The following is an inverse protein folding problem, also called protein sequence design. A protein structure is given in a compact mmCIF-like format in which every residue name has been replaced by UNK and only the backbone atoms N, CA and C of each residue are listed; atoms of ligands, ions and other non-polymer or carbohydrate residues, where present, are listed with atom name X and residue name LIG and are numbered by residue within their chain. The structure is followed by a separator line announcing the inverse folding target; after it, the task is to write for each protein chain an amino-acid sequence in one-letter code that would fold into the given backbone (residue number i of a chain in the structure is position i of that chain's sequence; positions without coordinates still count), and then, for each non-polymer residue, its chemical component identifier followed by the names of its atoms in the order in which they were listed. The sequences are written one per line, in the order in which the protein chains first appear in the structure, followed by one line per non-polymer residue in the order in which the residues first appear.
data_IF_250206029488
#
_entry.id   IF_250206029488
#
_cell.length_a   1.000
_cell.length_b   1.000
_cell.length_c   1.000
_cell.angle_alpha   90.00
_cell.angle_beta   90.00
_cell.angle_gamma   90.00
#
_symmetry.space_group_name_H-M   'P 1'
#
loop_
_entity.id
_entity.type
_entity.pdbx_description
1 polymer ?
#
# COMPACT_ATOMS: atom_id res chain seq x y z
N UNK A 1 -44.56 -7.76 -10.09
CA UNK A 1 -44.60 -6.54 -10.72
C UNK A 1 -43.52 -5.69 -9.93
N UNK A 2 -42.09 -5.05 -10.62
CA UNK A 2 -41.74 -4.62 -11.37
C UNK A 2 -41.17 -3.20 -10.78
N UNK A 3 -40.19 -2.99 -10.25
CA UNK A 3 -39.89 -1.62 -10.18
C UNK A 3 -38.18 -1.15 -9.55
N UNK A 4 -37.64 -1.95 -9.37
CA UNK A 4 -36.35 -2.02 -8.68
C UNK A 4 -34.80 -2.53 -9.93
N UNK A 5 -35.11 -2.60 -11.19
CA UNK A 5 -34.52 -3.28 -11.71
C UNK A 5 -34.07 -2.11 -13.22
N UNK A 6 -33.14 -0.78 -12.87
CA UNK A 6 -33.03 0.04 -13.59
C UNK A 6 -31.94 0.93 -12.82
N UNK A 7 -30.75 0.78 -12.75
CA UNK A 7 -29.62 2.08 -12.85
C UNK A 7 -28.42 1.30 -11.91
N UNK A 8 -28.42 0.17 -12.30
CA UNK A 8 -26.45 -0.35 -12.45
C UNK A 8 -25.68 -0.63 -13.85
N UNK A 9 -25.62 0.31 -14.42
CA UNK A 9 -24.94 0.18 -15.51
C UNK A 9 -24.59 1.71 -15.86
N UNK A 10 -23.29 2.10 -15.37
CA UNK A 10 -22.55 3.21 -15.57
C UNK A 10 -21.18 3.42 -14.34
N UNK A 11 -20.64 2.63 -14.06
CA UNK A 11 -19.57 2.35 -13.37
C UNK A 11 -17.97 2.83 -14.71
N UNK A 12 -17.90 4.39 -14.55
CA UNK A 12 -17.15 4.66 -15.00
C UNK A 12 -15.37 4.81 -14.21
N UNK A 13 -14.74 3.54 -14.41
CA UNK A 13 -13.38 3.76 -13.84
C UNK A 13 -13.08 5.17 -13.60
N UNK A 14 -13.15 5.62 -12.41
CA UNK A 14 -12.42 6.96 -11.67
C UNK A 14 -10.93 6.77 -11.92
N UNK A 15 -10.54 7.82 -12.48
CA UNK A 15 -9.34 7.97 -13.07
C UNK A 15 -8.52 8.56 -11.31
N UNK A 16 -7.36 7.68 -11.71
CA UNK A 16 -6.12 7.78 -10.39
C UNK A 16 -5.79 9.19 -11.04
N UNK A 17 -5.18 9.74 -9.37
CA UNK A 17 -4.48 11.02 -9.33
C UNK A 17 -3.97 11.48 -10.32
N UNK A 18 -4.44 12.66 -11.23
CA UNK A 18 -3.15 13.53 -12.26
C UNK A 18 -2.79 14.13 -10.71
N UNK A 19 -1.54 14.27 -10.91
CA UNK A 19 -0.48 15.65 -10.41
C UNK A 19 -0.65 16.36 -11.11
N UNK A 20 -1.70 17.43 -10.41
CA UNK A 20 -1.50 18.89 -10.85
C UNK A 20 -0.30 20.00 -10.71
N UNK A 21 0.37 20.10 -12.06
CA UNK A 21 1.12 20.90 -12.14
C UNK A 21 1.37 22.27 -12.28
N UNK A 22 1.51 22.85 -11.38
CA UNK A 22 1.13 24.73 -11.19
C UNK A 22 0.96 24.91 -12.50
N UNK A 23 -0.27 25.87 -12.22
CA UNK A 23 -0.87 26.50 -13.99
C UNK A 23 -0.46 27.71 -14.62
N UNK A 24 -0.01 27.13 -15.60
CA UNK A 24 0.34 28.14 -16.46
C UNK A 24 -0.11 29.63 -16.34
N UNK A 25 0.97 30.78 -16.01
CA UNK A 25 0.79 32.41 -16.08
C UNK A 25 1.20 32.23 -17.27
N UNK A 26 0.41 33.44 -18.38
CA UNK A 26 1.33 34.14 -19.79
C UNK A 26 2.13 34.61 -19.05
N UNK A 27 3.26 33.68 -19.44
CA UNK A 27 4.85 34.91 -19.51
C UNK A 27 5.26 35.19 -20.65
N UNK A 28 6.09 36.05 -21.77
CA UNK A 28 6.62 36.49 -22.94
C UNK A 28 7.56 35.53 -23.08
N UNK A 29 8.29 35.01 -24.00
CA UNK A 29 9.69 34.42 -24.94
C UNK A 29 10.99 35.19 -23.91
N UNK A 30 10.99 36.15 -23.45
CA UNK A 30 12.15 37.06 -22.89
C UNK A 30 12.62 36.30 -21.64
N UNK A 31 11.86 36.06 -20.93
CA UNK A 31 11.89 35.65 -19.29
C UNK A 31 12.52 34.28 -19.58
N UNK A 32 12.04 32.94 -20.09
CA UNK A 32 12.56 31.56 -20.34
C UNK A 32 13.84 31.40 -20.22
N UNK A 33 14.44 31.96 -20.72
CA UNK A 33 16.51 32.47 -20.59
C UNK A 33 16.61 32.18 -19.49
N UNK A 34 16.28 33.12 -18.75
CA UNK A 34 16.63 33.20 -17.01
C UNK A 34 16.18 32.52 -16.12
N UNK A 35 14.95 31.38 -16.57
CA UNK A 35 14.50 30.37 -15.59
C UNK A 35 15.71 29.15 -15.69
N UNK A 36 15.59 28.77 -16.91
CA UNK A 36 16.45 27.33 -16.82
C UNK A 36 18.31 27.78 -16.55
N UNK A 37 18.30 28.76 -16.00
CA UNK A 37 19.44 28.70 -14.98
C UNK A 37 19.77 29.10 -13.46
N UNK A 38 18.51 29.13 -13.18
CA UNK A 38 18.49 28.96 -11.77
C UNK A 38 17.81 28.06 -10.84
N UNK A 39 17.12 27.00 -11.73
CA UNK A 39 16.18 26.35 -10.98
C UNK A 39 17.64 24.73 -11.29
N UNK A 40 18.19 24.28 -10.18
CA UNK A 40 18.74 22.67 -10.04
C UNK A 40 17.56 21.14 -10.80
N UNK A 41 18.43 20.67 -10.94
CA UNK A 41 17.89 19.69 -11.45
C UNK A 41 16.49 19.00 -10.74
N UNK A 42 15.33 19.28 -12.03
CA UNK A 42 13.73 18.57 -11.27
C UNK A 42 13.82 16.94 -11.12
N UNK A 43 13.52 16.09 -10.50
CA UNK A 43 13.34 15.14 -10.47
C UNK A 43 11.97 14.74 -11.41
N UNK A 44 12.32 14.14 -12.87
CA UNK A 44 11.25 13.68 -13.77
C UNK A 44 12.00 14.22 -15.21
N UNK A 45 13.11 13.86 -15.94
CA UNK A 45 13.17 14.53 -17.27
C UNK A 45 12.90 13.36 -17.45
N UNK A 46 11.73 13.21 -18.38
CA UNK A 46 11.79 11.96 -19.45
C UNK A 46 13.19 11.95 -20.35
N UNK A 47 13.55 10.35 -20.57
CA UNK A 47 15.16 9.96 -20.53
C UNK A 47 14.89 10.28 -22.77
N UNK A 48 15.64 10.96 -22.82
CA UNK A 48 15.84 11.11 -24.57
C UNK A 48 16.12 9.59 -25.34
N UNK A 49 15.90 9.12 -26.33
CA UNK A 49 16.66 8.09 -26.94
C UNK A 49 17.86 7.97 -27.46
N UNK A 50 18.70 8.88 -27.20
CA UNK A 50 19.84 8.97 -27.28
C UNK A 50 20.36 8.49 -25.91
N UNK A 51 19.89 8.54 -24.79
CA UNK A 51 20.63 8.08 -23.50
C UNK A 51 20.16 6.30 -23.44
N UNK A 52 18.97 6.27 -23.74
CA UNK A 52 18.55 4.67 -23.39
C UNK A 52 19.40 4.27 -24.55
N UNK A 53 19.95 4.41 -25.61
CA UNK A 53 20.93 3.77 -26.80
C UNK A 53 22.30 3.54 -26.87
N UNK A 54 22.75 4.75 -25.46
CA UNK A 54 23.72 4.30 -25.17
C UNK A 54 23.98 3.64 -23.64
N UNK A 55 23.19 3.62 -22.94
CA UNK A 55 22.23 3.06 -21.93
C UNK A 55 23.41 1.25 -21.58
N UNK A 56 23.89 1.18 -20.73
CA UNK A 56 24.15 -0.14 -20.56
C UNK A 56 23.72 -1.48 -20.61
N UNK A 57 22.20 -1.21 -19.60
CA UNK A 57 20.92 -1.84 -19.82
C UNK A 57 20.56 -2.39 -21.32
N UNK A 58 20.99 -1.14 -22.13
CA UNK A 58 19.84 -1.43 -23.51
C UNK A 58 21.02 -2.62 -23.87
N UNK A 59 22.02 -2.09 -23.98
CA UNK A 59 23.36 -3.03 -24.82
C UNK A 59 23.23 -4.70 -24.00
N UNK A 60 23.19 -4.43 -22.69
CA UNK A 60 22.49 -6.30 -22.25
C UNK A 60 21.21 -6.45 -22.80
N UNK A 61 20.41 -6.11 -22.86
CA UNK A 61 18.99 -5.98 -23.36
C UNK A 61 19.09 -6.75 -25.25
N UNK A 62 19.84 -5.93 -25.95
CA UNK A 62 20.30 -6.29 -26.96
C UNK A 62 21.23 -7.91 -27.49
N UNK A 63 21.78 -7.86 -26.42
CA UNK A 63 22.65 -9.00 -26.22
C UNK A 63 22.28 -10.33 -25.45
N UNK A 64 20.73 -10.34 -24.79
CA UNK A 64 20.55 -11.19 -24.13
C UNK A 64 18.64 -11.47 -24.66
N UNK A 65 17.86 -10.34 -24.23
CA UNK A 65 16.68 -10.43 -24.98
C UNK A 65 15.99 -9.94 -25.89
N UNK A 66 16.26 -8.98 -26.41
CA UNK A 66 16.21 -7.96 -27.27
C UNK A 66 15.45 -8.65 -28.95
N UNK A 67 14.51 -8.88 -29.27
CA UNK A 67 13.76 -10.00 -30.51
C UNK A 67 14.56 -9.32 -31.86
N UNK A 68 15.45 -8.54 -31.51
CA UNK A 68 15.71 -7.91 -33.11
C UNK A 68 17.37 -8.79 -33.49
N UNK A 69 17.30 -9.97 -33.12
CA UNK A 69 18.71 -11.28 -33.21
C UNK A 69 17.61 -12.20 -33.25
N UNK A 70 17.50 -13.14 -34.11
CA UNK A 70 16.44 -14.08 -34.42
C UNK A 70 16.87 -15.42 -33.79
N UNK A 71 17.81 -15.33 -33.12
CA UNK A 71 18.38 -16.81 -32.18
C UNK A 71 18.32 -16.03 -30.60
N UNK A 72 17.53 -16.60 -30.02
CA UNK A 72 17.56 -16.22 -28.15
C UNK A 72 18.65 -16.79 -27.45
N UNK A 73 19.55 -16.33 -26.80
CA UNK A 73 20.73 -16.57 -26.37
C UNK A 73 20.15 -17.85 -25.19
N UNK A 74 20.70 -18.68 -24.45
CA UNK A 74 20.32 -19.45 -23.35
C UNK A 74 20.40 -18.05 -22.22
N UNK A 75 19.28 -18.41 -21.00
CA UNK A 75 19.00 -18.36 -19.88
C UNK A 75 19.94 -18.16 -19.36
N UNK A 76 20.53 -17.03 -18.57
CA UNK A 76 21.52 -17.03 -17.57
C UNK A 76 20.36 -16.38 -16.43
N UNK A 77 20.85 -17.25 -15.25
CA UNK A 77 20.27 -16.73 -14.02
C UNK A 77 21.12 -15.78 -13.34
N UNK A 78 22.15 -15.89 -12.96
CA UNK A 78 23.04 -15.06 -12.77
C UNK A 78 22.66 -13.57 -13.23
N UNK A 79 23.24 -13.13 -14.50
CA UNK A 79 22.45 -12.25 -15.08
C UNK A 79 21.30 -11.11 -14.04
N UNK A 80 20.44 -11.88 -13.76
CA UNK A 80 19.24 -11.30 -13.37
C UNK A 80 19.64 -10.74 -12.34
N UNK A 81 20.23 -11.47 -11.07
CA UNK A 81 20.69 -11.34 -10.23
C UNK A 81 21.93 -10.46 -10.29
N UNK A 82 22.52 -10.16 -10.79
CA UNK A 82 23.45 -8.90 -11.56
C UNK A 82 22.82 -7.62 -11.33
N UNK A 83 21.70 -7.46 -12.30
CA UNK A 83 20.52 -6.65 -12.84
C UNK A 83 20.44 -5.77 -11.92
N UNK A 84 19.49 -6.80 -10.40
CA UNK A 84 19.17 -6.47 -9.61
C UNK A 84 19.90 -6.07 -8.52
N UNK A 85 21.14 -6.05 -8.12
CA UNK A 85 22.17 -5.92 -6.90
C UNK A 85 22.58 -4.79 -7.80
N UNK A 86 22.79 -4.11 -9.13
CA UNK A 86 23.77 -3.62 -9.54
C UNK A 86 22.59 -2.04 -9.64
N UNK A 87 21.54 -2.65 -10.72
CA UNK A 87 21.18 -1.61 -11.11
C UNK A 87 19.45 -1.21 -9.93
N UNK A 88 19.18 -1.98 -9.79
CA UNK A 88 17.79 -2.14 -9.45
C UNK A 88 17.64 -2.06 -7.70
N UNK A 89 19.05 -2.36 -6.89
CA UNK A 89 18.94 -2.64 -5.11
C UNK A 89 19.81 -0.70 -5.34
N UNK A 90 19.08 -0.20 -4.37
CA UNK A 90 19.95 1.32 -4.00
C UNK A 90 20.35 0.94 -2.56
N UNK A 91 21.77 0.57 -2.45
CA UNK A 91 22.31 0.97 -1.04
C UNK A 91 23.13 1.88 -0.53
N UNK A 92 22.90 3.22 -1.12
CA UNK A 92 23.18 4.60 -0.26
C UNK A 92 22.87 5.32 -0.72
N UNK A 93 21.86 6.42 0.34
CA UNK A 93 21.28 8.03 0.01
C UNK A 93 19.78 7.57 0.19
N UNK A 94 19.16 8.68 0.62
CA UNK A 94 17.29 8.50 0.59
C UNK A 94 17.08 8.50 -0.39
N UNK A 95 17.41 8.03 -2.00
CA UNK A 95 16.31 8.06 -3.15
C UNK A 95 15.91 6.81 -2.96
N UNK A 96 14.63 6.76 -4.26
CA UNK A 96 13.72 5.91 -4.84
C UNK A 96 14.38 4.78 -5.58
N UNK A 97 14.36 3.93 -6.24
CA UNK A 97 14.96 2.81 -6.82
C UNK A 97 14.67 3.81 -7.99
N UNK A 98 16.01 3.78 -8.79
CA UNK A 98 16.65 4.55 -9.77
C UNK A 98 15.46 4.34 -11.11
N UNK A 99 14.41 5.29 -11.09
CA UNK A 99 13.30 5.54 -11.98
C UNK A 99 13.55 4.83 -13.50
N UNK A 100 14.66 5.44 -13.94
CA UNK A 100 15.58 5.67 -15.11
C UNK A 100 15.90 3.94 -14.90
N UNK A 101 16.49 3.26 -14.41
CA UNK A 101 16.90 2.07 -14.54
C UNK A 101 15.69 1.06 -15.22
N UNK A 102 14.85 1.54 -14.31
CA UNK A 102 13.30 0.40 -14.12
C UNK A 102 12.23 0.96 -15.60
N UNK A 103 12.37 2.48 -16.10
CA UNK A 103 12.18 2.43 -17.28
C UNK A 103 12.50 1.61 -18.48
N UNK A 104 13.83 1.50 -18.52
CA UNK A 104 14.93 1.21 -19.41
C UNK A 104 14.78 0.05 -19.69
N UNK A 105 14.58 -0.56 -18.38
CA UNK A 105 14.42 -2.58 -18.55
C UNK A 105 12.90 -2.67 -19.11
N UNK A 106 11.81 -1.66 -18.56
CA UNK A 106 10.27 -1.74 -19.39
C UNK A 106 10.80 -1.59 -20.91
N UNK A 107 11.26 -0.42 -21.66
CA UNK A 107 11.13 -0.32 -22.94
C UNK A 107 11.97 -1.37 -23.73
N UNK A 108 12.76 -2.06 -22.71
CA UNK A 108 13.30 -3.11 -23.73
C UNK A 108 12.95 -4.93 -23.54
N UNK A 109 11.56 -4.71 -22.41
CA UNK A 109 10.98 -5.81 -22.76
C UNK A 109 11.27 -6.51 -21.64
N UNK A 110 12.12 -6.65 -20.40
CA UNK A 110 12.56 -7.45 -19.62
C UNK A 110 11.60 -8.37 -18.73
N UNK A 111 10.59 -8.05 -18.46
CA UNK A 111 9.53 -9.08 -17.91
C UNK A 111 9.39 -9.78 -19.03
N UNK A 112 8.79 -9.64 -19.83
CA UNK A 112 8.13 -10.22 -21.03
C UNK A 112 9.13 -11.43 -21.96
N UNK A 113 10.50 -10.92 -22.38
CA UNK A 113 11.71 -11.53 -22.79
C UNK A 113 12.32 -12.02 -22.50
N UNK A 114 12.51 -12.17 -20.83
CA UNK A 114 13.91 -13.07 -19.85
C UNK A 114 13.14 -12.91 -18.99
N UNK A 115 12.35 -12.38 -17.90
CA UNK A 115 12.08 -12.73 -16.66
C UNK A 115 11.24 -14.24 -16.66
N UNK A 116 9.77 -13.35 -16.99
CA UNK A 116 8.75 -14.42 -16.97
C UNK A 116 8.41 -16.03 -17.60
N UNK A 117 9.16 -15.88 -19.05
CA UNK A 117 9.32 -17.29 -19.84
C UNK A 117 10.40 -17.92 -19.26
N UNK A 118 11.37 -17.56 -18.46
CA UNK A 118 12.58 -18.18 -17.64
C UNK A 118 12.06 -18.40 -16.13
N UNK A 119 11.14 -17.91 -15.61
CA UNK A 119 10.67 -18.18 -14.52
C UNK A 119 10.25 -19.59 -14.37
N UNK A 120 11.28 -20.35 -12.77
CA UNK A 120 11.27 -22.04 -12.42
C UNK A 120 10.85 -21.69 -11.07
N UNK A 121 9.62 -22.05 -10.61
CA UNK A 121 8.87 -21.92 -8.83
C UNK A 121 9.77 -22.40 -7.71
N UNK A 122 10.78 -23.03 -8.05
CA UNK A 122 11.98 -24.10 -7.80
C UNK A 122 12.97 -23.55 -6.93
N UNK A 123 13.63 -22.63 -8.42
CA UNK A 123 14.88 -22.59 -8.75
C UNK A 123 14.96 -20.55 -8.68
N UNK A 124 13.83 -20.09 -8.56
CA UNK A 124 14.19 -18.60 -8.82
C UNK A 124 14.47 -18.00 -7.86
N UNK A 125 15.74 -17.60 -7.54
CA UNK A 125 16.33 -16.72 -6.91
C UNK A 125 15.45 -15.85 -6.23
N UNK A 126 15.43 -15.09 -4.96
CA UNK A 126 15.12 -13.46 -4.54
C UNK A 126 15.23 -12.44 -5.51
N UNK A 127 16.18 -12.44 -6.41
CA UNK A 127 16.57 -11.10 -7.76
C UNK A 127 15.24 -11.54 -8.22
N UNK A 128 15.69 -12.28 -8.92
CA UNK A 128 14.04 -13.01 -9.82
C UNK A 128 13.03 -12.40 -9.54
N UNK A 129 12.17 -12.58 -8.46
CA UNK A 129 10.68 -12.90 -7.91
C UNK A 129 11.02 -11.42 -7.70
N UNK A 130 11.66 -10.79 -6.89
CA UNK A 130 11.69 -9.04 -6.80
C UNK A 130 12.22 -8.09 -7.81
N UNK A 131 12.82 -8.60 -8.87
CA UNK A 131 12.73 -8.07 -10.56
C UNK A 131 11.38 -7.95 -11.38
N UNK A 132 10.43 -9.32 -10.53
CA UNK A 132 9.19 -9.28 -11.60
C UNK A 132 8.29 -8.21 -10.48
N UNK A 133 8.27 -8.11 -9.37
CA UNK A 133 7.76 -7.22 -8.63
C UNK A 133 7.94 -5.89 -9.08
N UNK A 134 9.28 -5.70 -9.04
CA UNK A 134 9.68 -3.99 -10.34
C UNK A 134 9.02 -4.07 -10.97
N UNK A 135 9.11 -4.90 -11.97
CA UNK A 135 8.61 -4.38 -13.25
C UNK A 135 7.13 -4.52 -13.74
N UNK A 136 5.99 -4.89 -12.66
CA UNK A 136 4.73 -5.04 -12.76
C UNK A 136 4.59 -3.73 -11.73
N UNK A 137 4.66 -2.61 -10.63
CA UNK A 137 5.27 -1.98 -10.38
C UNK A 137 4.84 -0.85 -11.19
N UNK A 138 6.11 -1.04 -12.27
CA UNK A 138 6.47 -0.24 -13.11
C UNK A 138 5.45 0.38 -14.34
N UNK A 139 5.00 -1.18 -14.98
CA UNK A 139 3.97 -1.32 -15.57
C UNK A 139 2.62 -0.55 -15.31
N UNK A 140 2.02 -0.80 -13.94
CA UNK A 140 1.15 0.63 -13.49
C UNK A 140 1.50 1.55 -13.27
N UNK A 141 2.81 2.34 -13.05
CA UNK A 141 2.88 3.53 -13.14
C UNK A 141 2.79 4.00 -14.08
N UNK A 142 2.97 3.47 -15.18
CA UNK A 142 3.01 3.79 -16.48
C UNK A 142 1.88 3.59 -17.37
N UNK A 143 0.52 3.17 -16.91
CA UNK A 143 -0.60 3.05 -17.05
C UNK A 143 -0.74 1.65 -17.84
N UNK A 144 0.22 0.95 -18.47
CA UNK A 144 0.19 -0.35 -18.93
C UNK A 144 -0.07 -1.77 -18.65
N UNK A 145 -0.93 -2.30 -19.30
CA UNK A 145 -1.47 -3.55 -19.15
C UNK A 145 -0.25 -4.42 -18.26
N UNK A 146 -0.36 -4.77 -17.22
CA UNK A 146 0.69 -5.45 -16.27
C UNK A 146 0.67 -6.95 -16.37
N UNK A 147 -0.84 -7.34 -16.06
CA UNK A 147 -1.30 -8.67 -16.00
C UNK A 147 -1.00 -9.18 -17.22
N UNK A 148 -1.26 -9.13 -18.16
CA UNK A 148 -1.70 -9.53 -19.93
C UNK A 148 -0.14 -10.64 -19.87
N UNK A 149 1.05 -10.30 -20.00
CA UNK A 149 2.20 -11.20 -19.79
C UNK A 149 2.15 -12.59 -19.33
N UNK A 150 1.22 -12.59 -18.28
CA UNK A 150 1.17 -13.39 -17.29
C UNK A 150 0.52 -14.37 -17.85
N UNK A 151 -1.13 -13.97 -18.67
CA UNK A 151 -1.98 -15.26 -19.36
C UNK A 151 -0.69 -16.21 -20.17
N UNK A 152 0.41 -15.59 -20.67
CA UNK A 152 0.97 -16.92 -21.73
C UNK A 152 1.50 -18.29 -20.99
N UNK A 153 1.47 -18.00 -19.51
CA UNK A 153 1.34 -19.48 -18.75
C UNK A 153 1.04 -19.23 -17.64
N UNK A 154 -0.23 -19.20 -17.48
CA UNK A 154 -1.26 -19.02 -16.58
C UNK A 154 -1.36 -20.28 -15.44
N UNK A 155 -0.86 -21.50 -15.62
CA UNK A 155 -0.67 -22.41 -15.15
C UNK A 155 0.67 -22.16 -14.02
N UNK A 156 1.32 -21.47 -14.20
CA UNK A 156 2.41 -21.46 -13.60
C UNK A 156 2.41 -20.05 -12.38
N UNK A 157 1.60 -19.38 -12.67
CA UNK A 157 0.77 -17.62 -11.74
C UNK A 157 0.86 -18.50 -10.40
N UNK A 158 0.30 -19.38 -10.03
CA UNK A 158 -0.67 -19.93 -8.67
C UNK A 158 0.79 -19.85 -7.74
N UNK A 159 1.91 -20.74 -8.34
CA UNK A 159 3.04 -21.25 -8.15
C UNK A 159 4.40 -19.42 -7.89
N UNK A 160 4.32 -18.36 -8.68
CA UNK A 160 4.77 -17.37 -8.69
C UNK A 160 4.46 -16.54 -7.62
N UNK A 161 2.64 -16.51 -7.20
CA UNK A 161 2.35 -15.72 -6.41
C UNK A 161 2.55 -16.97 -4.66
N UNK A 162 2.39 -17.97 -4.80
CA UNK A 162 2.77 -18.50 -3.79
C UNK A 162 4.47 -18.49 -3.32
N UNK A 163 5.39 -17.87 -4.34
CA UNK A 163 6.81 -17.75 -3.85
C UNK A 163 6.91 -16.41 -3.58
N UNK A 164 6.07 -15.25 -3.97
CA UNK A 164 5.81 -13.88 -3.30
C UNK A 164 5.58 -13.88 -2.21
N UNK A 165 4.13 -14.68 -1.50
CA UNK A 165 3.58 -14.57 -0.12
C UNK A 165 4.87 -15.01 0.46
N UNK A 166 5.28 -16.27 0.17
CA UNK A 166 6.75 -17.01 0.98
C UNK A 166 7.99 -15.85 1.00
N UNK A 167 8.07 -14.98 0.27
CA UNK A 167 9.47 -14.08 0.41
C UNK A 167 9.60 -14.18 1.50
N UNK A 168 8.98 -13.14 2.26
CA UNK A 168 9.23 -12.80 3.77
C UNK A 168 9.73 -13.72 4.59
N UNK A 169 9.62 -15.38 4.29
CA UNK A 169 9.69 -16.59 5.12
C UNK A 169 11.49 -16.34 5.05
N UNK A 170 11.65 -16.28 4.52
CA UNK A 170 13.49 -16.23 4.02
C UNK A 170 14.21 -15.45 5.13
N UNK A 171 15.24 -15.60 5.55
CA UNK A 171 16.14 -15.34 7.01
C UNK A 171 16.56 -14.10 6.25
N UNK A 172 16.55 -13.84 4.88
CA UNK A 172 17.22 -12.29 4.48
C UNK A 172 16.59 -11.01 5.26
N UNK A 173 17.41 -10.26 5.57
CA UNK A 173 16.36 -9.08 5.88
C UNK A 173 16.66 -7.91 4.85
N UNK A 174 15.31 -7.35 4.88
CA UNK A 174 14.85 -6.65 3.37
C UNK A 174 15.31 -4.98 4.24
N UNK A 175 15.48 -4.15 2.86
CA UNK A 175 15.71 -2.71 3.18
C UNK A 175 14.04 -2.14 2.92
N UNK A 176 13.87 -0.87 3.77
CA UNK A 176 12.80 -0.10 3.47
C UNK A 176 12.06 -0.13 2.20
N UNK A 177 12.65 0.07 1.03
CA UNK A 177 12.31 0.60 -0.29
C UNK A 177 12.48 -1.06 -0.89
N UNK A 178 12.76 -2.12 -0.34
CA UNK A 178 12.34 -3.52 -1.15
C UNK A 178 11.04 -3.78 -0.16
N UNK A 179 10.62 -3.37 0.90
CA UNK A 179 9.79 -3.42 1.77
C UNK A 179 8.66 -2.91 0.84
N UNK A 180 8.31 -1.11 0.32
CA UNK A 180 7.68 -0.22 -0.02
C UNK A 180 7.40 -0.67 -1.42
N UNK A 181 7.95 -1.81 -2.09
CA UNK A 181 7.47 -2.15 -3.26
C UNK A 181 7.06 -2.99 -3.42
N UNK A 182 7.30 -4.25 -2.64
CA UNK A 182 6.75 -5.72 -2.48
C UNK A 182 5.04 -5.12 -1.89
N UNK A 183 5.09 -3.97 -1.08
CA UNK A 183 3.66 -3.26 -0.39
C UNK A 183 2.99 -3.01 -1.72
N UNK A 184 3.40 -2.33 -2.36
CA UNK A 184 2.59 -1.53 -3.52
C UNK A 184 2.40 -2.62 -5.19
N UNK A 185 3.02 -3.81 -4.95
CA UNK A 185 2.80 -5.17 -5.72
C UNK A 185 1.59 -5.95 -5.37
N UNK A 186 1.71 -5.63 -3.36
CA UNK A 186 0.56 -6.49 -3.06
C UNK A 186 -0.80 -5.22 -3.10
N UNK A 187 -0.58 -4.14 -3.05
CA UNK A 187 -1.55 -3.14 -3.35
C UNK A 187 -1.92 -3.37 -4.69
N UNK A 188 -1.50 -3.17 -6.08
CA UNK A 188 -1.70 -3.57 -7.50
C UNK A 188 -2.59 -5.02 -7.49
N UNK A 189 -2.13 -6.34 -6.71
CA UNK A 189 -2.56 -7.50 -6.49
C UNK A 189 -4.15 -7.26 -6.29
N UNK A 190 -4.46 -6.52 -5.10
CA UNK A 190 -5.59 -6.40 -4.77
C UNK A 190 -6.30 -5.44 -5.30
N UNK A 191 -5.84 -4.36 -6.12
CA UNK A 191 -6.58 -3.59 -6.77
C UNK A 191 -7.23 -4.26 -8.13
N UNK A 192 -6.82 -5.31 -8.39
CA UNK A 192 -6.93 -6.23 -9.64
C UNK A 192 -7.57 -7.26 -9.82
N UNK A 193 -8.84 -7.35 -8.77
CA UNK A 193 -9.45 -9.14 -8.55
C UNK A 193 -10.84 -8.55 -9.82
N UNK A 194 -10.77 -8.10 -11.12
CA UNK A 194 -11.33 -8.24 -11.72
C UNK A 194 -10.68 -9.66 -12.56
N UNK A 195 -9.14 -9.86 -12.56
CA UNK A 195 -8.78 -10.84 -13.36
C UNK A 195 -8.48 -12.13 -12.38
N UNK A 196 -9.08 -12.96 -13.49
CA UNK A 196 -9.02 -13.92 -11.98
C UNK A 196 -7.96 -15.21 -11.41
N UNK A 197 -7.11 -14.76 -13.02
CA UNK A 197 -5.37 -15.45 -12.07
C UNK A 197 -5.28 -15.01 -11.25
N UNK A 198 -5.00 -13.33 -10.90
CA UNK A 198 -4.79 -12.30 -10.02
C UNK A 198 -5.31 -12.72 -8.73
N UNK A 199 -6.88 -13.08 -9.05
CA UNK A 199 -8.13 -12.98 -7.66
C UNK A 199 -8.12 -14.01 -7.30
N UNK A 200 -7.56 -15.66 -7.79
CA UNK A 200 -7.91 -17.18 -6.88
C UNK A 200 -6.78 -16.68 -5.79
N UNK A 201 -5.64 -16.64 -6.34
CA UNK A 201 -4.52 -16.51 -5.18
C UNK A 201 -4.57 -15.34 -4.13
N UNK A 202 -4.89 -14.56 -4.41
CA UNK A 202 -5.15 -12.93 -3.73
C UNK A 202 -5.88 -13.56 -2.57
N UNK A 203 -7.14 -13.71 -2.64
CA UNK A 203 -8.13 -14.01 -1.91
C UNK A 203 -8.62 -14.79 -0.90
N UNK A 204 -7.46 -15.78 -0.81
CA UNK A 204 -7.06 -16.47 -0.18
C UNK A 204 -6.24 -15.88 1.35
N UNK A 205 -5.61 -15.52 0.89
CA UNK A 205 -4.60 -14.17 2.39
C UNK A 205 -5.77 -13.43 3.08
N UNK A 206 -7.23 -13.37 2.35
CA UNK A 206 -8.52 -12.02 2.85
C UNK A 206 -9.31 -13.20 3.35
N UNK A 207 -9.38 -14.49 3.57
CA UNK A 207 -10.48 -15.33 3.78
C UNK A 207 -10.46 -15.46 5.41
N UNK A 208 -11.61 -15.99 5.72
CA UNK A 208 -12.20 -17.13 7.21
C UNK A 208 -10.75 -17.29 8.02
N UNK A 209 -9.97 -17.86 7.37
CA UNK A 209 -8.49 -18.65 8.17
C UNK A 209 -7.92 -17.54 8.96
N UNK A 210 -7.99 -16.12 8.33
CA UNK A 210 -7.15 -15.30 9.02
C UNK A 210 -7.62 -15.37 10.52
N UNK A 211 -8.55 -15.48 10.88
CA UNK A 211 -9.49 -15.53 12.22
C UNK A 211 -8.45 -16.41 13.63
N UNK A 212 -8.13 -17.32 12.83
CA UNK A 212 -6.54 -18.17 13.78
C UNK A 212 -5.91 -17.11 14.30
N UNK A 213 -5.46 -15.78 14.03
CA UNK A 213 -4.74 -14.88 14.48
C UNK A 213 -5.37 -14.23 15.58
N UNK A 214 -6.90 -13.61 15.46
CA UNK A 214 -7.69 -12.89 16.42
C UNK A 214 -7.75 -13.13 18.06
N UNK A 215 -7.44 -12.43 18.73
CA UNK A 215 -7.58 -12.91 20.36
C UNK A 215 -8.58 -13.79 20.47
N UNK A 216 -8.49 -14.40 21.71
CA UNK A 216 -9.94 -15.05 22.00
C UNK A 216 -11.23 -14.28 21.94
N UNK A 217 -10.71 -13.20 22.83
CA UNK A 217 -12.10 -12.53 23.13
C UNK A 217 -12.84 -11.70 21.93
N UNK A 218 -11.61 -11.46 20.71
CA UNK A 218 -12.53 -10.98 19.96
C UNK A 218 -13.31 -11.81 18.72
N UNK A 219 -12.71 -13.19 18.82
CA UNK A 219 -13.02 -14.14 17.45
C UNK A 219 -14.94 -14.83 18.92
N UNK A 220 -14.80 -14.50 19.83
CA UNK A 220 -16.07 -15.09 20.60
C UNK A 220 -17.00 -13.68 20.43
N UNK A 221 -16.48 -12.29 20.11
CA UNK A 221 -17.57 -10.95 19.91
C UNK A 221 -18.18 -11.43 18.93
N UNK A 222 -17.06 -11.50 17.51
CA UNK A 222 -17.57 -11.97 16.26
C UNK A 222 -18.82 -13.03 15.76
N UNK A 223 -18.31 -14.22 16.45
CA UNK A 223 -19.58 -15.20 16.97
C UNK A 223 -20.84 -15.15 17.57
N UNK A 224 -20.71 -14.11 18.41
CA UNK A 224 -22.28 -13.78 19.10
C UNK A 224 -22.91 -12.43 18.37
N UNK A 225 -22.03 -11.88 17.41
CA UNK A 225 -23.05 -10.75 16.50
C UNK A 225 -23.45 -11.45 15.41
N UNK A 226 -22.32 -12.06 15.20
CA UNK A 226 -22.54 -13.23 13.30
C UNK A 226 -22.60 -14.08 13.59
N UNK A 227 -23.53 -15.28 13.93
CA UNK A 227 -23.21 -16.73 14.89
C UNK A 227 -23.78 -17.54 13.33
N UNK A 228 -24.64 -17.06 12.18
CA UNK A 228 -25.10 -17.76 11.18
C UNK A 228 -23.59 -17.78 9.92
N UNK A 229 -23.44 -16.73 9.51
CA UNK A 229 -22.34 -16.13 8.78
C UNK A 229 -20.69 -16.69 9.27
N UNK A 230 -20.74 -16.97 10.54
CA UNK A 230 -19.43 -17.15 10.93
C UNK A 230 -18.96 -17.98 11.81
N UNK A 231 -19.94 -18.41 12.60
CA UNK A 231 -19.50 -19.70 13.32
C UNK A 231 -20.20 -21.05 13.11
N UNK A 232 -20.59 -20.87 11.90
CA UNK A 232 -21.07 -22.01 11.18
C UNK A 232 -19.87 -22.94 9.93
N UNK A 233 -19.78 -21.44 9.47
CA UNK A 233 -18.42 -21.53 8.17
C UNK A 233 -17.07 -22.26 9.31
N UNK A 234 -16.78 -21.58 10.31
CA UNK A 234 -16.24 -21.29 11.27
C UNK A 234 -15.81 -23.19 11.77
N UNK A 235 -16.91 -23.51 12.71
CA UNK A 235 -16.96 -25.32 12.96
C UNK A 235 -16.59 -26.36 11.72
N UNK A 236 -17.21 -25.60 10.64
CA UNK A 236 -17.19 -26.70 9.42
C UNK A 236 -15.53 -26.43 9.02
N UNK A 237 -14.63 -24.89 9.20
CA UNK A 237 -13.46 -24.85 8.98
C UNK A 237 -12.64 -26.28 9.88
N UNK A 238 -12.82 -25.99 11.32
CA UNK A 238 -12.13 -26.66 11.87
C UNK A 238 -12.43 -28.25 12.04
N UNK A 239 -13.53 -28.75 11.58
CA UNK A 239 -13.82 -29.96 11.14
C UNK A 239 -12.86 -30.68 9.70
N UNK A 240 -12.74 -29.42 9.09
CA UNK A 240 -11.88 -30.09 7.85
C UNK A 240 -10.60 -29.67 8.30
N UNK A 241 -9.57 -28.93 9.16
CA UNK A 241 -8.61 -28.94 9.54
C UNK A 241 -8.06 -30.30 10.47
N UNK A 242 -9.35 -30.58 11.45
CA UNK A 242 -8.92 -31.71 12.32
C UNK A 242 -9.28 -32.82 11.57
N UNK A 243 -9.71 -33.00 10.53
CA UNK A 243 -9.34 -34.06 9.67
C UNK A 243 -7.89 -33.99 8.54
N UNK A 244 -7.47 -32.97 8.46
CA UNK A 244 -6.53 -32.75 7.79
C UNK A 244 -5.16 -33.19 8.82
N UNK A 245 -5.19 -32.66 10.14
CA UNK A 245 -4.45 -33.09 11.54
C UNK A 245 -4.31 -34.47 11.73
N UNK A 246 -5.36 -35.50 11.15
CA UNK A 246 -5.43 -36.54 11.68
C UNK A 246 -4.89 -37.48 10.55
N UNK A 247 -4.72 -36.59 9.20
CA UNK A 247 -4.22 -37.23 8.00
C UNK A 247 -2.20 -37.11 7.99
N UNK A 248 -1.87 -36.15 9.05
CA UNK A 248 -0.74 -35.81 8.87
C UNK A 248 0.15 -36.04 9.90
N UNK A 249 -0.64 -37.25 10.68
CA UNK A 249 0.02 -38.01 11.27
C UNK A 249 1.24 -37.27 12.22
N UNK A 250 2.68 -37.62 12.97
CA UNK A 250 3.06 -37.21 14.19
C UNK A 250 3.54 -35.52 13.88
N UNK A 251 3.55 -35.10 12.67
CA UNK A 251 3.28 -33.78 12.56
C UNK A 251 2.31 -33.23 13.45
N UNK A 252 2.40 -32.27 14.21
CA UNK A 252 1.60 -31.57 14.94
C UNK A 252 0.98 -30.03 14.04
N UNK A 253 0.35 -30.37 12.80
CA UNK A 253 -0.70 -29.43 12.25
C UNK A 253 -0.62 -28.07 13.12
N UNK A 254 -0.37 -27.22 12.90
CA UNK A 254 -0.89 -25.94 13.78
C UNK A 254 -1.60 -25.24 12.41
N UNK A 255 -2.97 -24.94 12.53
CA UNK A 255 -3.71 -23.89 11.43
C UNK A 255 -2.94 -22.54 11.24
N UNK A 256 -1.94 -22.07 12.92
CA UNK A 256 -1.92 -20.59 13.06
C UNK A 256 -0.34 -20.43 12.13
N UNK A 257 0.34 -21.68 11.81
CA UNK A 257 1.30 -21.83 10.79
C UNK A 257 1.21 -21.63 9.55
N UNK A 258 0.18 -21.40 8.62
CA UNK A 258 -0.46 -21.53 7.35
C UNK A 258 -0.63 -19.90 7.25
N UNK A 259 0.45 -19.97 5.60
CA UNK A 259 0.88 -18.67 5.24
C UNK A 259 -0.76 -17.78 5.27
N UNK A 260 -1.86 -17.91 4.93
CA UNK A 260 -3.50 -17.06 5.08
C UNK A 260 -3.58 -17.25 6.42
N UNK A 261 -3.15 -17.27 7.75
CA UNK A 261 -3.18 -17.10 8.65
C UNK A 261 -2.27 -16.01 9.42
N UNK A 262 -0.62 -16.45 8.63
CA UNK A 262 0.00 -15.82 9.06
C UNK A 262 0.38 -13.79 8.17
N UNK A 263 -0.27 -14.04 6.79
CA UNK A 263 0.51 -13.10 6.02
C UNK A 263 0.15 -11.83 6.38
N UNK A 264 -1.02 -11.28 6.23
CA UNK A 264 -1.63 -9.89 6.44
C UNK A 264 -1.34 -9.33 8.41
N UNK A 265 -1.51 -10.31 9.34
CA UNK A 265 -1.04 -9.93 10.55
C UNK A 265 0.59 -9.36 10.49
N UNK A 266 1.45 -10.42 10.08
CA UNK A 266 3.28 -10.20 10.21
C UNK A 266 3.22 -8.64 8.88
N UNK A 267 2.25 -8.75 7.97
CA UNK A 267 2.58 -7.12 7.46
C UNK A 267 2.06 -5.78 8.51
N UNK A 268 0.76 -6.34 9.31
CA UNK A 268 0.44 -5.21 10.14
C UNK A 268 1.54 -5.15 11.12
N UNK A 269 2.32 -6.17 11.79
CA UNK A 269 3.13 -5.60 12.67
C UNK A 269 4.49 -5.21 12.40
N UNK A 270 4.84 -5.85 11.26
CA UNK A 270 5.56 -4.82 10.42
C UNK A 270 5.71 -3.61 10.05
N UNK A 271 4.07 -3.17 9.95
CA UNK A 271 3.90 -1.90 10.02
C UNK A 271 4.22 -0.61 11.37
N UNK A 272 3.59 -1.78 11.89
CA UNK A 272 3.54 -0.83 13.47
C UNK A 272 4.85 -1.33 13.90
N UNK A 273 5.87 -2.11 13.53
CA UNK A 273 7.05 -1.89 13.84
C UNK A 273 7.90 -0.43 13.50
N UNK A 274 7.74 -0.63 11.88
CA UNK A 274 8.29 0.62 11.60
C UNK A 274 7.63 2.17 11.73
N UNK A 275 6.41 2.10 11.52
CA UNK A 275 5.66 3.31 12.14
C UNK A 275 6.49 3.77 13.96
N UNK A 276 6.90 3.39 14.36
CA UNK A 276 6.91 3.37 15.86
C UNK A 276 8.50 3.75 16.12
N UNK A 277 9.26 3.77 14.55
CA UNK A 277 11.01 3.76 14.36
C UNK A 277 10.90 5.06 13.67
N UNK A 278 9.60 5.33 12.80
CA UNK A 278 9.83 6.43 11.81
C UNK A 278 10.48 7.58 12.01
N UNK A 279 10.10 8.33 12.97
CA UNK A 279 10.29 9.28 13.99
C UNK A 279 11.40 9.51 14.80
N UNK A 280 12.83 9.55 14.94
CA UNK A 280 13.72 9.85 15.50
C UNK A 280 13.40 10.88 16.83
N UNK A 281 13.30 10.80 17.78
CA UNK A 281 13.03 11.75 19.06
C UNK A 281 14.83 11.69 19.23
N UNK A 282 15.24 13.26 18.52
CA UNK A 282 16.41 13.60 19.38
C UNK A 282 16.28 14.26 20.63
N UNK A 283 16.56 13.55 21.68
CA UNK A 283 17.04 13.83 23.20
C UNK A 283 18.11 14.11 23.08
N UNK A 284 18.24 15.97 23.10
CA UNK A 284 19.39 16.52 22.93
C UNK A 284 19.03 17.07 24.64
N UNK A 285 19.36 16.87 25.31
CA UNK A 285 18.85 17.46 26.37
C UNK A 285 20.20 18.33 26.77
N UNK A 286 20.07 19.34 26.16
CA UNK A 286 20.71 20.80 26.41
C UNK A 286 19.66 21.84 26.80
N UNK A 287 19.73 22.97 27.70
CA UNK A 287 19.04 23.88 28.30
C UNK A 287 18.99 24.89 27.15
N UNK A 288 18.87 24.50 26.23
CA UNK A 288 19.09 26.29 25.23
C UNK A 288 18.26 26.17 24.29
N UNK A 289 17.55 25.04 23.98
CA UNK A 289 16.90 24.75 22.69
C UNK A 289 15.49 25.46 22.92
N UNK A 290 14.55 26.47 22.87
CA UNK A 290 13.58 26.84 22.81
C UNK A 290 13.14 26.60 21.29
N UNK A 291 12.39 25.82 20.83
CA UNK A 291 12.78 25.83 19.07
C UNK A 291 12.06 24.36 19.25
N UNK A 292 10.63 24.35 18.56
CA UNK A 292 10.35 22.45 18.09
C UNK A 292 11.20 22.01 17.34
N UNK A 293 12.17 21.56 17.50
CA UNK A 293 12.86 20.77 16.11
C UNK A 293 12.15 19.76 16.32
N UNK A 294 10.70 19.65 15.28
CA UNK A 294 10.51 18.22 14.52
C UNK A 294 11.19 17.24 14.12
N UNK A 295 11.59 16.19 14.66
CA UNK A 295 12.52 15.44 15.14
C UNK A 295 12.54 14.84 13.74
N UNK A 296 13.75 14.19 13.40
CA UNK A 296 14.30 14.05 12.20
C UNK A 296 13.09 12.60 11.77
N UNK A 297 12.66 12.47 10.77
CA UNK A 297 11.96 11.45 9.75
C UNK A 297 12.68 10.88 8.97
N UNK A 298 12.35 9.85 8.93
CA UNK A 298 13.17 8.67 7.98
C UNK A 298 12.41 8.36 6.51
N UNK A 299 12.73 9.41 5.42
CA UNK A 299 11.47 9.31 4.28
C UNK A 299 11.25 7.96 3.46
N UNK A 300 11.90 7.28 3.83
CA UNK A 300 12.06 5.69 3.21
C UNK A 300 10.72 5.33 4.26
N UNK A 301 10.35 5.67 5.27
CA UNK A 301 9.56 4.91 6.34
C UNK A 301 8.44 5.74 6.51
N UNK A 302 8.54 6.55 6.31
CA UNK A 302 7.11 7.61 6.03
C UNK A 302 6.76 7.25 5.15
N UNK A 303 7.22 6.79 3.62
CA UNK A 303 6.33 6.34 2.62
C UNK A 303 5.95 4.90 2.74
N UNK A 304 6.58 4.25 3.09
CA UNK A 304 6.05 3.01 3.46
C UNK A 304 4.96 2.22 4.41
N UNK A 305 4.93 3.46 5.38
CA UNK A 305 3.45 3.82 6.14
C UNK A 305 2.71 4.49 5.82
N UNK A 306 2.53 5.57 4.37
CA UNK A 306 1.56 5.82 3.95
C UNK A 306 1.46 4.70 2.73
N UNK A 307 1.99 4.28 1.82
CA UNK A 307 1.78 2.38 1.19
C UNK A 307 0.89 2.04 1.76
N UNK A 308 1.33 1.78 2.85
CA UNK A 308 0.66 0.62 4.60
C UNK A 308 -0.95 1.41 4.52
N UNK A 309 -1.06 2.22 4.61
CA UNK A 309 -2.54 3.13 5.09
C UNK A 309 -3.18 2.89 3.95
N UNK A 310 -2.49 3.39 2.67
CA UNK A 310 -3.49 3.14 1.04
C UNK A 310 -3.74 1.63 1.12
N UNK A 311 -3.01 0.66 1.51
CA UNK A 311 -3.11 -0.92 0.94
C UNK A 311 -3.91 -1.37 2.04
N UNK A 312 -3.80 -0.78 3.46
CA UNK A 312 -5.36 -0.77 4.14
C UNK A 312 -6.79 -0.56 3.87
N UNK A 313 -6.92 0.58 3.51
CA UNK A 313 -7.87 1.33 3.41
C UNK A 313 -8.12 0.91 1.76
N UNK A 314 -7.37 0.93 1.05
CA UNK A 314 -8.15 -0.72 -0.18
C UNK A 314 -8.70 -1.89 0.18
N UNK A 315 -8.37 -2.60 0.83
CA UNK A 315 -8.67 -3.77 0.86
C UNK A 315 -10.14 -4.11 2.18
N UNK A 316 -10.16 -2.98 3.01
CA UNK A 316 -11.45 -2.23 3.54
C UNK A 316 -12.55 -1.50 3.13
N UNK A 317 -12.06 -1.26 2.04
CA UNK A 317 -13.06 -0.37 0.69
C UNK A 317 -13.78 -1.52 -0.14
N UNK A 318 -13.13 -3.32 -0.28
CA UNK A 318 -13.56 -3.80 -1.00
C UNK A 318 -14.07 -5.03 -0.28
N UNK A 319 -15.08 -4.94 -0.45
CA UNK A 319 -16.57 -6.07 0.16
C UNK A 319 -15.82 -7.43 0.22
N UNK A 320 -15.25 -8.51 -0.59
CA UNK A 320 -14.47 -9.54 -0.53
C UNK A 320 -13.65 -9.86 0.47
N UNK A 321 -12.84 -8.47 0.81
CA UNK A 321 -11.32 -8.76 1.91
C UNK A 321 -11.91 -8.59 3.25
N UNK A 322 -12.74 -7.40 3.03
CA UNK A 322 -13.24 -6.63 4.71
C UNK A 322 -13.44 -7.03 5.69
N UNK A 323 -14.76 -8.00 5.27
CA UNK A 323 -15.03 -8.67 6.66
C UNK A 323 -14.08 -8.99 7.30
N UNK A 324 -13.10 -10.42 6.86
CA UNK A 324 -12.39 -11.06 8.05
C UNK A 324 -10.81 -10.09 8.41
N UNK A 325 -10.44 -9.30 7.46
CA UNK A 325 -9.19 -7.99 7.90
C UNK A 325 -10.31 -7.10 9.17
N UNK A 326 -11.71 -6.14 8.93
CA UNK A 326 -11.61 -5.11 9.79
C UNK A 326 -11.94 -6.16 11.24
N UNK A 327 -11.60 -7.09 11.04
CA UNK A 327 -11.64 -7.84 12.72
C UNK A 327 -10.25 -7.65 13.45
N UNK A 328 -9.37 -8.12 12.41
CA UNK A 328 -7.88 -8.20 12.68
C UNK A 328 -7.39 -6.86 12.84
N UNK A 329 -7.58 -6.12 12.16
CA UNK A 329 -6.84 -4.84 12.07
C UNK A 329 -7.37 -3.61 13.35
N UNK A 330 -8.98 -4.03 13.80
CA UNK A 330 -9.12 -3.50 15.31
C UNK A 330 -8.74 -4.56 16.30
N UNK A 331 -8.98 -5.69 16.23
CA UNK A 331 -8.09 -6.47 17.16
C UNK A 331 -6.87 -6.06 17.67
N UNK A 332 -5.67 -5.61 16.09
CA UNK A 332 -4.45 -5.11 16.53
C UNK A 332 -4.39 -3.75 17.13
N UNK A 333 -5.58 -3.10 17.41
CA UNK A 333 -5.70 -1.71 17.13
C UNK A 333 -4.74 -0.73 16.45
N UNK A 334 -4.62 -0.78 15.24
CA UNK A 334 -4.24 -0.45 14.47
C UNK A 334 -4.33 1.50 14.39
N UNK A 335 -5.29 1.62 14.42
CA UNK A 335 -5.68 2.78 14.41
C UNK A 335 -6.00 3.98 15.01
N UNK A 336 -5.71 3.38 16.73
CA UNK A 336 -4.78 3.94 17.67
C UNK A 336 -3.66 3.94 17.83
N UNK A 337 -3.06 2.68 17.80
CA UNK A 337 -1.35 2.97 17.38
C UNK A 337 -0.65 4.30 16.10
N UNK A 338 -1.55 4.13 15.50
CA UNK A 338 -1.81 5.05 14.61
C UNK A 338 -1.60 6.80 15.16
N UNK A 339 -2.22 6.88 15.69
CA UNK A 339 -3.00 7.96 16.62
C UNK A 339 -1.71 8.40 17.58
N UNK A 340 -1.70 7.20 18.15
CA UNK A 340 -0.37 7.65 19.37
C UNK A 340 1.33 7.64 18.86
N UNK A 341 1.07 7.18 17.28
CA UNK A 341 2.67 7.58 17.05
C UNK A 341 3.03 9.03 16.96
N UNK A 342 4.32 9.29 16.83
CA UNK A 342 4.89 10.80 16.22
C UNK A 342 4.92 11.07 15.48
N UNK A 343 5.02 10.08 14.12
CA UNK A 343 4.54 10.04 12.95
C UNK A 343 2.79 11.05 12.84
N UNK A 344 1.79 10.77 13.18
CA UNK A 344 0.64 11.41 13.34
C UNK A 344 0.85 13.06 13.56
N UNK A 345 1.73 13.61 14.29
CA UNK A 345 1.24 14.86 15.08
C UNK A 345 2.59 15.56 14.11
N UNK A 346 3.14 15.06 13.85
CA UNK A 346 4.70 15.13 12.90
C UNK A 346 4.22 16.55 11.35
N UNK A 347 5.12 17.34 10.87
CA UNK A 347 4.47 18.03 10.26
C UNK A 347 4.37 17.37 8.57
N UNK A 348 5.38 16.49 8.26
CA UNK A 348 5.44 15.95 7.65
C UNK A 348 5.11 14.80 7.18
N UNK A 349 3.99 14.32 8.73
CA UNK A 349 3.37 13.23 7.90
C UNK A 349 1.78 13.40 8.41
N UNK A 350 1.53 14.71 7.64
CA UNK A 350 0.13 15.03 7.41
C UNK A 350 -0.97 14.16 6.06
N UNK A 351 -0.35 14.02 5.44
CA UNK A 351 -1.06 12.12 4.26
C UNK A 351 -1.12 11.40 5.22
N UNK A 352 0.18 10.76 6.38
CA UNK A 352 -0.22 9.53 6.68
C UNK A 352 -1.16 9.62 7.82
N UNK A 353 -1.40 11.13 8.42
CA UNK A 353 -2.81 11.55 9.21
C UNK A 353 -3.99 11.51 8.87
N UNK A 354 -3.80 11.84 7.17
CA UNK A 354 -5.20 11.81 7.08
C UNK A 354 -5.47 10.42 6.10
N UNK A 355 -4.30 9.66 5.73
CA UNK A 355 -5.20 8.54 5.81
C UNK A 355 -5.95 7.53 6.62
N UNK A 356 -5.04 7.69 8.23
CA UNK A 356 -5.26 7.28 8.90
C UNK A 356 -6.93 7.82 9.93
N UNK A 357 -6.84 9.32 9.29
CA UNK A 357 -8.92 9.74 9.60
C UNK A 357 -9.56 8.83 9.09
N UNK A 358 -9.40 8.83 7.92
CA UNK A 358 -10.56 9.06 6.89
C UNK A 358 -10.87 7.24 7.51
N UNK A 359 -9.82 6.11 7.67
CA UNK A 359 -10.02 4.82 8.34
C UNK A 359 -11.17 5.08 9.54
N UNK A 360 -10.40 6.26 10.56
CA UNK A 360 -10.95 6.51 11.96
C UNK A 360 -12.80 6.35 11.49
N UNK A 361 -13.24 7.53 10.76
CA UNK A 361 -14.23 7.87 10.38
C UNK A 361 -15.40 7.28 9.73
N UNK A 362 -14.64 6.10 8.96
CA UNK A 362 -15.65 4.59 8.51
C UNK A 362 -16.20 4.13 9.37
N UNK A 363 -15.11 3.89 10.60
CA UNK A 363 -15.67 2.95 11.83
C UNK A 363 -16.74 3.64 12.83
N UNK A 364 -16.35 4.99 12.52
CA UNK A 364 -16.90 5.91 14.49
C UNK A 364 -18.46 6.86 14.20
N UNK A 365 -18.33 6.88 12.96
CA UNK A 365 -19.91 7.87 12.05
C UNK A 365 -19.87 7.42 10.86
N UNK A 366 -21.10 6.73 11.05
CA UNK A 366 -21.85 6.08 9.43
C UNK A 366 -22.24 7.26 8.70
N UNK A 367 -22.74 8.41 9.34
CA UNK A 367 -22.52 9.33 8.57
C UNK A 367 -21.85 10.09 7.38
N UNK A 368 -20.52 9.75 7.98
CA UNK A 368 -19.40 10.30 7.43
C UNK A 368 -18.75 9.03 6.15
N UNK A 369 -19.67 8.23 6.08
CA UNK A 369 -18.92 6.89 5.84
C UNK A 369 -18.67 6.89 4.09
N UNK A 370 -19.40 8.15 3.14
CA UNK A 370 -18.97 8.84 2.31
C UNK A 370 -17.34 9.43 1.80
N UNK A 371 -17.54 10.00 3.34
CA UNK A 371 -15.87 10.57 3.13
C UNK A 371 -15.31 9.71 3.41
N UNK A 372 -15.28 8.38 3.77
CA UNK A 372 -14.14 7.30 4.14
C UNK A 372 -14.33 6.70 2.93
N UNK A 373 -14.79 6.97 1.63
CA UNK A 373 -14.73 6.27 0.42
C UNK A 373 -14.51 7.26 -0.57
N UNK A 374 -14.19 8.60 -0.33
CA UNK A 374 -14.29 9.53 -1.22
C UNK A 374 -12.41 9.74 -1.29
N UNK A 375 -12.12 10.09 -2.70
CA UNK A 375 -10.45 10.42 -2.86
C UNK A 375 -10.32 11.35 -2.16
N UNK A 376 -8.61 10.95 -1.23
CA UNK A 376 -8.17 11.45 -0.74
C UNK A 376 -7.98 13.50 -0.98
N UNK A 377 -7.28 13.58 -2.43
CA UNK A 377 -7.53 15.09 -3.09
C UNK A 377 -8.96 15.50 -2.79
N UNK A 378 -10.04 15.12 -2.77
CA UNK A 378 -11.35 15.61 -2.81
C UNK A 378 -11.16 16.04 -1.12
N UNK A 379 -10.76 15.20 -0.14
CA UNK A 379 -10.71 15.60 1.21
C UNK A 379 -9.95 16.76 1.85
N UNK A 380 -8.50 16.64 1.19
CA UNK A 380 -7.65 17.72 1.42
C UNK A 380 -7.79 19.07 1.16
N UNK A 381 -8.79 19.42 0.39
CA UNK A 381 -9.36 20.77 0.22
C UNK A 381 -10.61 21.33 1.67
N UNK A 382 -9.89 22.15 2.04
CA UNK A 382 -10.89 22.57 3.14
C UNK A 382 -11.81 23.15 3.04
N UNK A 383 -12.90 22.89 2.31
CA UNK A 383 -13.74 24.00 1.74
C UNK A 383 -14.69 22.44 1.49
N UNK A 384 -13.93 21.18 0.96
CA UNK A 384 -14.93 19.99 0.34
C UNK A 384 -15.05 19.44 2.19
N UNK A 385 -14.01 18.91 2.88
CA UNK A 385 -14.02 18.95 4.18
C UNK A 385 -15.02 19.60 5.24
N UNK A 386 -14.80 20.69 4.98
CA UNK A 386 -16.02 21.20 5.47
C UNK A 386 -17.67 21.26 5.08
N UNK A 387 -17.74 20.92 3.79
CA UNK A 387 -19.19 20.69 3.13
C UNK A 387 -19.20 19.36 3.79
N UNK A 388 -18.34 18.37 3.81
CA UNK A 388 -18.60 16.85 4.72
C UNK A 388 -19.05 16.64 6.04
N UNK A 389 -18.34 17.60 6.72
CA UNK A 389 -18.11 17.40 8.53
C UNK A 389 -19.56 18.28 8.44
N UNK A 390 -20.17 19.22 7.67
CA UNK A 390 -21.27 19.66 8.27
C UNK A 390 -22.96 19.09 8.26
N UNK A 391 -22.81 17.75 7.48
CA UNK A 391 -23.77 16.35 8.17
C UNK A 391 -24.16 16.07 9.99
N UNK A 392 -22.68 16.60 10.69
CA UNK A 392 -22.86 15.98 11.66
C UNK A 392 -23.30 17.55 12.81
N UNK A 393 -24.01 16.49 13.41
CA UNK A 393 -24.45 17.45 14.67
C UNK A 393 -23.20 18.10 15.72
N UNK A 394 -23.00 19.57 16.44
CA UNK A 394 -22.50 19.77 17.60
C UNK A 394 -21.90 18.27 18.46
N UNK A 395 -22.80 17.73 18.80
CA UNK A 395 -22.49 16.88 19.92
C UNK A 395 -21.20 15.48 19.06
N UNK A 396 -22.09 15.39 18.11
CA UNK A 396 -21.25 14.12 16.70
C UNK A 396 -19.83 14.84 16.99
N UNK A 397 -19.28 16.01 16.52
CA UNK A 397 -18.73 16.88 16.22
C UNK A 397 -17.54 16.91 16.99
N UNK A 398 -18.00 16.98 18.53
CA UNK A 398 -17.62 17.45 19.76
C UNK A 398 -16.69 15.75 20.28
N UNK A 399 -17.56 14.68 19.92
CA UNK A 399 -17.16 13.40 20.37
C UNK A 399 -16.19 13.10 19.39
N UNK A 400 -16.19 13.35 18.02
CA UNK A 400 -15.36 12.95 17.08
C UNK A 400 -13.91 13.94 17.43
N UNK A 401 -14.17 15.22 17.52
CA UNK A 401 -12.81 15.61 17.89
C UNK A 401 -12.18 15.60 19.17
N UNK A 402 -13.15 15.39 20.34
CA UNK A 402 -12.27 15.25 21.39
C UNK A 402 -11.88 13.70 22.05
N UNK A 403 -12.79 12.51 21.59
CA UNK A 403 -12.74 11.44 22.50
C UNK A 403 -12.65 10.55 21.10
N UNK A 404 -12.75 10.88 19.85
CA UNK A 404 -12.44 9.96 18.47
C UNK A 404 -11.13 9.85 17.78
N UNK A 405 -10.95 11.82 18.22
CA UNK A 405 -9.37 11.81 17.15
C UNK A 405 -8.58 12.69 18.34
N UNK A 406 -9.01 12.65 19.70
CA UNK A 406 -8.08 13.51 20.31
C UNK A 406 -7.68 14.90 20.27
N UNK A 407 -8.03 15.49 19.50
CA UNK A 407 -7.30 16.86 19.12
C UNK A 407 -6.96 17.79 20.16
N UNK A 408 -8.09 17.62 21.19
CA UNK A 408 -8.50 18.81 22.05
C UNK A 408 -8.94 17.97 23.15
N UNK A 409 -8.89 18.62 24.49
CA UNK A 409 -9.17 17.66 25.47
C UNK A 409 -10.38 17.83 25.89
N UNK A 410 -11.72 16.81 26.22
CA UNK A 410 -12.75 17.13 26.61
C UNK A 410 -12.65 18.41 27.40
N UNK A 411 -11.92 18.85 28.57
CA UNK A 411 -12.25 20.03 29.48
C UNK A 411 -12.44 21.14 28.87
N UNK A 412 -11.29 21.76 27.38
CA UNK A 412 -11.02 22.39 26.88
C UNK A 412 -12.51 23.41 26.73
N UNK A 413 -12.30 24.92 27.12
CA UNK A 413 -13.22 25.78 27.50
C UNK A 413 -13.96 25.88 25.73
N UNK A 414 -12.80 25.71 25.02
CA UNK A 414 -13.52 26.07 23.52
C UNK A 414 -14.08 24.93 22.73
N UNK A 415 -13.64 23.08 23.44
CA UNK A 415 -14.98 22.69 22.82
C UNK A 415 -16.11 22.86 23.25
N UNK A 416 -16.51 23.43 24.25
CA UNK A 416 -17.94 23.73 24.27
C UNK A 416 -18.04 25.01 23.83
N UNK A 417 -17.42 25.46 23.43
CA UNK A 417 -17.91 27.29 22.63
C UNK A 417 -19.02 27.07 21.45
N UNK A 418 -20.01 26.96 21.25
CA UNK A 418 -21.37 26.91 20.77
C UNK A 418 -21.48 26.80 19.17
N UNK A 419 -20.40 26.51 18.48
CA UNK A 419 -20.10 26.48 17.26
C UNK A 419 -19.90 25.18 16.47
N UNK A 420 -20.65 24.47 15.68
CA UNK A 420 -19.59 23.70 14.79
C UNK A 420 -18.34 24.32 14.43
N UNK A 421 -18.28 25.86 14.05
CA UNK A 421 -16.95 26.17 13.58
C UNK A 421 -15.55 25.91 14.16
N UNK A 422 -16.10 25.93 15.26
CA UNK A 422 -14.65 25.56 16.63
C UNK A 422 -14.01 24.26 16.27
N UNK A 423 -14.81 22.84 16.73
CA UNK A 423 -14.43 21.85 16.06
C UNK A 423 -14.72 21.62 14.56
N UNK A 424 -14.99 22.07 13.79
CA UNK A 424 -14.76 21.97 12.26
C UNK A 424 -13.55 22.38 12.16
N UNK A 425 -13.41 23.61 12.51
CA UNK A 425 -11.70 24.53 11.91
C UNK A 425 -10.98 23.34 12.49
N UNK A 426 -11.23 22.92 13.56
CA UNK A 426 -9.99 21.59 14.10
C UNK A 426 -9.79 21.19 13.65
N UNK A 427 -10.60 20.09 12.90
CA UNK A 427 -10.53 18.95 11.80
C UNK A 427 -9.80 19.36 10.50
N UNK A 428 -10.39 20.49 9.91
CA UNK A 428 -9.96 21.07 8.63
C UNK A 428 -8.44 21.69 9.19
N UNK A 429 -8.53 22.18 10.59
CA UNK A 429 -6.70 22.57 10.68
C UNK A 429 -5.57 21.14 10.52
N UNK A 430 -6.10 20.13 11.42
CA UNK A 430 -5.18 19.01 11.43
C UNK A 430 -5.11 18.18 10.21
N UNK A 431 -6.41 18.11 9.45
CA UNK A 431 -5.84 17.29 8.11
C UNK A 431 -6.04 18.23 6.62
#
# INVERSE_FOLDING_TARGET
MATYASNFSQFKKAKVAEYAGPAPVPLGDALEKSVEQMLGPMPGKAITLNEIQRDKITKIAEANWSVTKGNKPVFNAELVDEIYRKELLVTTGNKTVPLQRVMVLEISQYLENYLWPNFEPTAASFEHVMSIVLMVNEKFRENVPAWRCFHDREDVFPAFCQRVFTLKDQERVWNIREKTNYLLFMIHCFQSLEDEMVRAPVLKLAHLKLWHALSRGRLQMEFFFHPKEVLEPWKKLLKKEAKLAKKAGSKQYDPKQELEVKFLPSLIQEFLQILDSTVSLSTVDGPDNIGKEDGQVDEGSLLYCERFMEFLIDLLSQLPTRRYLLALVEDAAVVIKCRMSALYTHSRGRLFGQLAFQRLVYKAVPKLQEIALTNIAAIEKRDALKEKLSVLTAEELKHLVCEQLMLISPSDPWANRGSNFCSVEVVVAAF
#
